data_IF_381135104820
#
_entry.id   IF_381135104820
#
_cell.length_a   1.000
_cell.length_b   1.000
_cell.length_c   1.000
_cell.angle_alpha   90.00
_cell.angle_beta   90.00
_cell.angle_gamma   90.00
#
_symmetry.space_group_name_H-M   'P 1'
#
loop_
_entity.id
_entity.type
_entity.pdbx_description
1 polymer ?
#
# COMPACT_ATOMS: atom_id res chain seq x y z
N UNK A 1 -0.06 38.02 -26.73
CA UNK A 1 -0.72 37.57 -26.64
C UNK A 1 -1.29 37.24 -28.08
N UNK A 2 -1.43 35.86 -27.95
CA UNK A 2 -2.54 35.28 -29.07
C UNK A 2 -3.84 35.32 -28.93
N UNK A 3 -5.14 35.83 -29.91
CA UNK A 3 -6.27 35.82 -29.89
C UNK A 3 -6.71 34.00 -29.53
N UNK A 4 -7.70 34.15 -28.74
CA UNK A 4 -7.79 32.71 -28.45
C UNK A 4 -8.89 32.09 -29.69
N UNK A 5 -8.75 31.10 -29.99
CA UNK A 5 -9.91 30.97 -31.35
C UNK A 5 -11.08 30.53 -31.21
N UNK A 6 -12.19 30.23 -32.11
CA UNK A 6 -13.39 30.47 -31.44
C UNK A 6 -13.93 29.33 -30.26
N UNK A 7 -13.06 27.66 -31.13
CA UNK A 7 -13.09 27.12 -29.84
C UNK A 7 -13.11 27.29 -28.62
N UNK A 8 -11.53 27.74 -28.20
CA UNK A 8 -11.69 28.17 -26.87
C UNK A 8 -12.84 29.02 -26.07
N UNK A 9 -12.68 29.81 -26.91
CA UNK A 9 -14.18 30.70 -26.41
C UNK A 9 -15.48 29.97 -25.92
N UNK A 10 -15.65 29.25 -26.76
CA UNK A 10 -16.77 28.09 -27.05
C UNK A 10 -16.58 27.42 -25.75
N UNK A 11 -15.48 26.42 -25.39
CA UNK A 11 -15.10 25.95 -24.35
C UNK A 11 -15.35 26.77 -23.19
N UNK A 12 -14.60 27.78 -23.03
CA UNK A 12 -14.39 29.25 -21.87
C UNK A 12 -16.45 29.44 -21.64
N UNK A 13 -17.30 29.56 -22.68
CA UNK A 13 -18.61 29.99 -22.12
C UNK A 13 -19.13 28.71 -21.66
N UNK A 14 -19.08 27.69 -22.28
CA UNK A 14 -19.87 26.44 -21.36
C UNK A 14 -19.02 25.95 -19.90
N UNK A 15 -17.76 26.38 -20.27
CA UNK A 15 -16.98 25.82 -18.95
C UNK A 15 -18.37 27.18 -17.51
N UNK A 16 -18.42 28.11 -17.80
CA UNK A 16 -18.90 29.19 -17.08
C UNK A 16 -20.27 28.80 -16.95
N UNK A 17 -20.97 27.54 -17.60
CA UNK A 17 -22.13 28.06 -17.73
C UNK A 17 -22.98 26.38 -17.05
N UNK A 18 -21.62 25.24 -16.35
CA UNK A 18 -21.85 24.07 -15.67
C UNK A 18 -21.42 24.45 -14.11
N UNK A 19 -22.09 23.58 -13.55
CA UNK A 19 -22.31 24.13 -11.69
C UNK A 19 -20.73 23.72 -11.53
N UNK A 20 -20.58 24.03 -10.11
CA UNK A 20 -19.28 23.67 -9.52
C UNK A 20 -19.31 21.84 -9.27
N UNK A 21 -20.15 20.59 -8.40
CA UNK A 21 -19.79 19.98 -8.37
C UNK A 21 -20.03 19.10 -10.44
N UNK A 22 -20.08 19.53 -11.34
CA UNK A 22 -19.94 18.79 -12.73
C UNK A 22 -18.42 19.55 -13.38
N UNK A 23 -18.18 20.67 -13.16
CA UNK A 23 -16.69 21.38 -13.01
C UNK A 23 -15.88 20.10 -12.25
N UNK A 24 -16.08 20.10 -10.97
CA UNK A 24 -14.93 18.99 -10.11
C UNK A 24 -15.12 17.62 -11.05
N UNK A 25 -15.62 17.42 -11.29
CA UNK A 25 -16.21 15.71 -11.77
C UNK A 25 -15.29 16.05 -13.04
N UNK A 26 -15.12 17.14 -13.95
CA UNK A 26 -14.31 17.18 -15.56
C UNK A 26 -12.76 17.21 -15.35
N UNK A 27 -12.84 18.33 -13.88
CA UNK A 27 -11.31 18.45 -13.56
C UNK A 27 -10.34 17.13 -13.19
N UNK A 28 -11.47 16.47 -12.44
CA UNK A 28 -10.82 15.28 -11.73
C UNK A 28 -10.78 13.86 -12.85
N UNK A 29 -11.80 14.05 -14.10
CA UNK A 29 -12.00 13.30 -15.08
C UNK A 29 -10.71 12.92 -15.94
N UNK A 30 -10.47 14.62 -16.05
CA UNK A 30 -9.98 14.74 -17.29
C UNK A 30 -7.99 15.00 -16.59
N UNK A 31 -8.24 14.44 -14.96
CA UNK A 31 -6.67 14.84 -14.62
C UNK A 31 -5.80 15.90 -14.77
N UNK A 32 -6.93 17.16 -14.39
CA UNK A 32 -6.00 18.55 -14.95
C UNK A 32 -5.48 18.83 -13.36
N UNK A 33 -3.84 19.13 -14.26
CA UNK A 33 -3.08 19.90 -12.27
C UNK A 33 -3.67 21.33 -12.05
N UNK A 34 -3.81 20.90 -10.67
CA UNK A 34 -4.43 22.16 -9.88
C UNK A 34 -3.88 23.59 -10.11
N UNK A 35 -2.59 23.76 -10.94
CA UNK A 35 -2.27 25.20 -11.66
C UNK A 35 -2.70 25.41 -12.77
N UNK A 36 -3.51 24.60 -13.29
CA UNK A 36 -4.14 25.15 -14.51
C UNK A 36 -5.63 25.66 -13.95
N UNK A 37 -6.05 25.04 -12.86
CA UNK A 37 -7.27 25.57 -12.62
C UNK A 37 -7.55 26.80 -11.96
N UNK A 38 -6.62 27.92 -11.85
CA UNK A 38 -6.78 29.27 -11.63
C UNK A 38 -7.36 30.07 -12.22
N UNK A 39 -8.22 30.19 -13.48
CA UNK A 39 -9.13 30.66 -14.24
C UNK A 39 -9.91 29.15 -15.49
N UNK A 40 -10.85 29.85 -15.88
CA UNK A 40 -11.39 29.20 -16.81
C UNK A 40 -10.71 29.24 -18.52
N UNK A 41 -9.87 30.58 -18.67
CA UNK A 41 -8.72 30.39 -19.69
C UNK A 41 -8.09 29.34 -19.59
N UNK A 42 -7.13 29.23 -18.86
CA UNK A 42 -6.15 28.09 -18.26
C UNK A 42 -6.48 26.94 -18.43
N UNK A 43 -7.87 26.67 -17.47
CA UNK A 43 -8.60 25.28 -17.68
C UNK A 43 -8.84 24.88 -18.91
N UNK A 44 -9.52 26.07 -19.94
CA UNK A 44 -9.86 25.52 -21.34
C UNK A 44 -8.21 25.01 -22.06
N UNK A 45 -7.41 25.75 -22.24
CA UNK A 45 -6.10 26.14 -22.46
C UNK A 45 -5.30 24.37 -22.31
N UNK A 46 -5.89 23.92 -21.12
CA UNK A 46 -5.12 22.83 -20.92
C UNK A 46 -6.19 21.69 -21.12
N UNK A 47 -7.36 21.82 -21.12
CA UNK A 47 -8.25 20.62 -21.43
C UNK A 47 -8.27 20.86 -23.33
N UNK A 48 -7.96 21.63 -24.24
CA UNK A 48 -7.70 21.72 -26.01
C UNK A 48 -6.34 21.22 -26.04
N UNK A 49 -4.93 21.21 -24.91
CA UNK A 49 -4.00 20.17 -25.13
C UNK A 49 -3.93 18.85 -26.12
N UNK A 50 -3.21 18.97 -26.78
CA UNK A 50 -3.48 17.73 -27.65
C UNK A 50 -3.26 16.67 -26.94
N UNK A 51 -2.10 16.52 -26.05
CA UNK A 51 -2.29 15.71 -24.99
C UNK A 51 -3.01 14.93 -24.16
N UNK A 52 -4.13 16.06 -23.52
CA UNK A 52 -4.95 15.83 -22.61
C UNK A 52 -6.15 15.60 -23.38
N UNK A 53 -6.44 15.87 -24.55
CA UNK A 53 -7.42 15.36 -25.51
C UNK A 53 -7.34 14.04 -25.96
N UNK A 54 -6.08 13.38 -25.65
CA UNK A 54 -5.72 12.37 -25.96
C UNK A 54 -5.92 11.55 -25.21
N UNK A 55 -4.87 11.55 -24.46
CA UNK A 55 -5.61 10.65 -22.92
C UNK A 55 -7.40 10.65 -22.42
N UNK A 56 -7.71 11.40 -22.93
CA UNK A 56 -9.54 11.50 -22.16
C UNK A 56 -9.78 10.44 -23.70
N UNK A 57 -9.61 10.70 -24.75
CA UNK A 57 -10.20 9.68 -26.09
C UNK A 57 -9.93 8.33 -25.52
N UNK A 58 -8.67 7.50 -25.11
CA UNK A 58 -8.34 6.29 -24.63
C UNK A 58 -9.21 5.91 -23.07
N UNK A 59 -9.71 7.41 -22.66
CA UNK A 59 -10.38 6.39 -21.66
C UNK A 59 -12.00 6.31 -21.90
N UNK A 60 -12.45 6.56 -23.46
CA UNK A 60 -13.55 6.65 -23.59
C UNK A 60 -13.45 5.19 -24.39
N UNK A 61 -14.58 4.20 -24.38
CA UNK A 61 -15.37 2.74 -25.11
C UNK A 61 -15.30 3.21 -26.35
N UNK A 62 -15.28 2.61 -27.55
CA UNK A 62 -15.51 2.36 -28.73
C UNK A 62 -16.86 2.78 -29.11
N UNK A 63 -18.06 2.50 -28.45
CA UNK A 63 -19.45 3.23 -28.97
C UNK A 63 -19.44 4.48 -28.35
N UNK A 64 -18.57 5.21 -27.35
CA UNK A 64 -18.51 6.95 -27.56
C UNK A 64 -17.72 7.51 -28.53
N UNK A 65 -16.83 6.26 -29.27
CA UNK A 65 -15.69 7.04 -29.96
C UNK A 65 -16.86 7.57 -31.37
N UNK A 66 -17.08 6.06 -31.19
CA UNK A 66 -18.13 6.06 -32.70
C UNK A 66 -19.03 7.07 -32.83
N UNK A 67 -19.35 8.07 -31.61
CA UNK A 67 -20.95 8.80 -31.44
C UNK A 67 -20.14 10.49 -32.24
N UNK A 68 -19.48 11.16 -32.14
CA UNK A 68 -18.90 12.13 -32.86
C UNK A 68 -18.68 12.45 -34.28
N UNK A 69 -18.21 11.30 -34.91
CA UNK A 69 -17.84 10.46 -36.43
C UNK A 69 -19.85 10.89 -36.89
N UNK A 70 -20.96 10.68 -35.98
CA UNK A 70 -22.36 10.22 -36.30
C UNK A 70 -22.62 11.24 -35.26
N UNK A 71 -23.39 12.20 -34.63
CA UNK A 71 -23.63 12.35 -33.98
C UNK A 71 -25.40 12.40 -33.81
N UNK A 72 -26.30 12.33 -34.91
CA UNK A 72 -27.52 12.62 -35.36
C UNK A 72 -27.81 11.11 -35.18
N UNK A 73 -26.92 9.95 -35.31
CA UNK A 73 -27.77 8.62 -35.11
C UNK A 73 -26.99 8.29 -33.72
N UNK A 74 -26.36 8.83 -32.75
CA UNK A 74 -25.76 8.24 -31.32
C UNK A 74 -26.68 8.27 -30.84
N UNK A 75 -26.38 7.13 -29.32
CA UNK A 75 -27.05 6.85 -28.44
C UNK A 75 -26.95 8.28 -27.27
N UNK A 76 -28.06 8.36 -26.50
CA UNK A 76 -28.07 9.29 -25.42
C UNK A 76 -27.04 9.25 -24.88
N UNK A 77 -26.81 7.79 -24.03
CA UNK A 77 -25.61 7.65 -23.58
C UNK A 77 -24.22 8.39 -23.97
N UNK A 78 -23.44 8.05 -24.83
CA UNK A 78 -22.45 7.97 -25.89
C UNK A 78 -22.31 9.68 -26.08
N UNK A 79 -23.81 10.79 -26.11
CA UNK A 79 -23.88 11.98 -26.29
C UNK A 79 -23.16 12.56 -24.97
N UNK A 80 -24.34 11.76 -23.86
CA UNK A 80 -24.01 12.43 -22.17
C UNK A 80 -22.16 12.48 -22.09
N UNK A 81 -21.88 11.40 -22.10
CA UNK A 81 -20.48 10.76 -22.16
C UNK A 81 -19.59 11.78 -22.41
N UNK A 82 -19.71 12.08 -23.44
CA UNK A 82 -18.78 13.12 -24.36
C UNK A 82 -18.84 14.66 -24.10
N UNK A 83 -20.38 14.65 -23.92
CA UNK A 83 -20.76 16.06 -22.76
C UNK A 83 -19.93 16.18 -21.63
N UNK A 84 -19.62 14.78 -20.65
CA UNK A 84 -19.61 15.09 -19.28
C UNK A 84 -17.45 14.75 -19.58
N UNK A 85 -17.22 14.36 -20.55
CA UNK A 85 -15.83 14.89 -20.99
C UNK A 85 -15.50 16.02 -21.76
N UNK A 86 -16.59 17.00 -21.88
CA UNK A 86 -16.25 18.28 -22.42
C UNK A 86 -15.49 18.44 -23.78
N UNK A 87 -16.20 17.37 -24.70
CA UNK A 87 -15.73 17.05 -25.90
C UNK A 87 -17.21 17.74 -27.13
N UNK A 88 -18.23 17.70 -26.02
CA UNK A 88 -19.42 18.07 -27.17
C UNK A 88 -20.22 18.77 -25.98
N UNK A 89 -20.96 20.04 -26.38
CA UNK A 89 -21.96 20.74 -25.99
C UNK A 89 -23.22 20.41 -26.36
N UNK A 90 -24.55 20.15 -25.69
CA UNK A 90 -25.99 20.09 -26.49
C UNK A 90 -26.55 21.40 -26.00
N UNK A 91 -27.24 21.57 -27.13
CA UNK A 91 -28.23 22.71 -27.24
C UNK A 91 -29.43 22.45 -28.16
N UNK A 92 -30.45 23.53 -28.03
CA UNK A 92 -31.72 22.92 -28.31
C UNK A 92 -31.78 22.65 -30.06
N UNK A 93 -30.59 23.37 -30.48
CA UNK A 93 -30.22 23.41 -32.17
C UNK A 93 -29.87 22.05 -32.57
N UNK A 94 -29.39 21.02 -31.52
CA UNK A 94 -28.51 20.20 -31.66
C UNK A 94 -27.16 20.50 -30.83
N UNK A 95 -25.92 19.23 -30.95
CA UNK A 95 -24.96 19.12 -30.19
C UNK A 95 -23.58 20.40 -31.36
N UNK A 96 -22.58 21.25 -30.63
CA UNK A 96 -21.72 21.56 -30.77
C UNK A 96 -20.22 21.20 -30.07
N UNK A 97 -19.56 20.78 -30.89
CA UNK A 97 -18.20 20.44 -30.60
C UNK A 97 -17.39 21.30 -29.99
N UNK A 98 -17.06 21.12 -28.62
CA UNK A 98 -16.07 21.85 -27.81
C UNK A 98 -14.45 21.99 -27.77
N UNK A 99 -14.09 21.16 -28.65
CA UNK A 99 -12.98 20.53 -29.38
C UNK A 99 -12.75 20.72 -30.86
N UNK A 100 -11.29 21.01 -31.30
CA UNK A 100 -11.09 21.21 -32.55
C UNK A 100 -11.31 19.68 -33.40
N UNK A 101 -12.13 19.76 -34.68
CA UNK A 101 -12.07 18.46 -34.95
C UNK A 101 -10.56 17.71 -35.81
N UNK A 102 -10.03 18.97 -35.96
CA UNK A 102 -8.67 17.93 -36.17
C UNK A 102 -7.91 17.08 -35.27
N UNK A 103 -8.33 17.59 -34.00
CA UNK A 103 -7.76 16.58 -33.03
C UNK A 103 -9.09 15.41 -32.81
N UNK A 104 -9.63 15.46 -32.98
CA UNK A 104 -10.29 13.94 -33.04
C UNK A 104 -10.09 13.18 -34.47
N UNK A 105 -8.77 13.41 -35.16
CA UNK A 105 -9.22 12.86 -36.63
C UNK A 105 -8.51 11.48 -36.13
N UNK A 106 -7.68 11.13 -35.04
CA UNK A 106 -7.82 9.26 -34.49
C UNK A 106 -9.04 8.56 -34.85
N UNK A 107 -10.00 9.33 -34.63
CA UNK A 107 -11.59 7.97 -34.80
C UNK A 107 -11.61 8.01 -35.97
N UNK A 108 -11.25 8.53 -37.11
CA UNK A 108 -11.21 8.24 -39.03
C UNK A 108 -11.17 7.47 -39.12
N UNK A 109 -10.01 6.45 -38.32
CA UNK A 109 -9.07 5.37 -38.67
C UNK A 109 -9.61 4.49 -37.86
N UNK A 110 -10.88 4.29 -36.82
CA UNK A 110 -11.84 3.50 -36.28
C UNK A 110 -12.33 2.29 -37.37
N UNK A 111 -11.89 1.35 -37.35
CA UNK A 111 -12.49 0.21 -37.83
C UNK A 111 -14.01 -0.41 -37.30
N UNK A 112 -15.33 0.33 -38.27
CA UNK A 112 -16.70 0.51 -37.75
C UNK A 112 -17.19 -1.01 -37.81
N UNK A 113 -15.95 -2.27 -38.65
CA UNK A 113 -16.61 -3.34 -39.17
C UNK A 113 -15.66 -4.71 -38.10
N UNK A 114 -14.87 -3.73 -36.98
CA UNK A 114 -13.74 -5.19 -35.95
C UNK A 114 -15.59 -5.50 -35.62
N UNK A 115 -15.36 -7.19 -35.44
CA UNK A 115 -16.49 -8.26 -35.07
C UNK A 115 -16.19 -7.78 -33.16
N UNK A 116 -16.66 -7.79 -32.75
CA UNK A 116 -16.36 -8.05 -31.05
C UNK A 116 -15.97 -9.41 -30.62
N UNK A 117 -14.82 -9.47 -30.02
CA UNK A 117 -14.01 -10.43 -29.24
C UNK A 117 -15.52 -11.64 -28.73
N UNK A 118 -15.60 -12.72 -28.45
CA UNK A 118 -16.32 -13.36 -27.25
C UNK A 118 -15.81 -13.45 -26.30
N UNK A 119 -16.72 -13.20 -25.33
CA UNK A 119 -16.28 -13.24 -23.74
C UNK A 119 -15.88 -15.13 -23.69
N UNK A 120 -14.99 -15.30 -23.26
CA UNK A 120 -14.97 -17.01 -22.36
C UNK A 120 -14.26 -16.76 -21.20
N UNK A 121 -15.10 -17.01 -20.18
CA UNK A 121 -14.98 -17.53 -18.76
C UNK A 121 -13.84 -17.84 -18.56
N UNK A 122 -12.54 -17.69 -17.54
CA UNK A 122 -11.24 -18.20 -17.21
C UNK A 122 -12.03 -19.31 -16.62
N UNK A 123 -10.85 -20.30 -16.30
CA UNK A 123 -11.08 -21.87 -15.83
C UNK A 123 -11.09 -21.24 -14.51
N UNK A 124 -12.04 -22.43 -13.49
CA UNK A 124 -12.12 -22.14 -12.15
C UNK A 124 -10.56 -22.42 -11.27
N UNK A 125 -10.01 -21.91 -10.89
CA UNK A 125 -8.68 -21.96 -9.88
C UNK A 125 -9.40 -23.24 -9.09
N UNK A 126 -8.18 -24.01 -8.98
CA UNK A 126 -8.18 -25.64 -8.31
C UNK A 126 -8.35 -24.40 -6.53
N UNK A 127 -8.43 -25.41 -5.62
CA UNK A 127 -7.94 -25.00 -4.07
C UNK A 127 -6.59 -24.77 -3.98
N UNK A 128 -5.76 -25.36 -4.66
CA UNK A 128 -4.06 -25.66 -4.45
C UNK A 128 -3.66 -23.81 -5.14
N UNK A 129 -4.39 -23.35 -5.94
CA UNK A 129 -4.29 -22.25 -6.90
C UNK A 129 -4.79 -21.19 -5.70
N UNK A 130 -6.13 -21.18 -5.81
CA UNK A 130 -6.75 -20.22 -4.59
C UNK A 130 -5.76 -20.54 -3.31
N UNK A 131 -5.14 -21.47 -2.31
CA UNK A 131 -4.31 -21.22 -1.42
C UNK A 131 -3.11 -20.35 -1.56
N UNK A 132 -2.57 -20.74 -2.87
CA UNK A 132 -1.13 -19.92 -2.76
C UNK A 132 -1.20 -18.71 -3.19
N UNK A 133 -2.50 -17.93 -4.21
CA UNK A 133 -2.68 -17.03 -4.37
C UNK A 133 -3.18 -16.10 -2.71
N UNK A 134 -3.74 -17.02 -2.07
CA UNK A 134 -4.39 -16.29 -0.47
C UNK A 134 -3.17 -16.12 0.08
N UNK A 135 -1.71 -17.09 0.09
CA UNK A 135 -0.90 -16.71 0.74
C UNK A 135 0.06 -15.81 0.08
N UNK A 136 -0.01 -15.63 -0.83
CA UNK A 136 1.10 -14.40 -1.58
C UNK A 136 0.13 -12.98 -0.96
N UNK A 137 -1.04 -13.20 -0.99
CA UNK A 137 -1.70 -11.94 -0.33
C UNK A 137 -1.42 -11.42 0.80
N UNK A 138 -1.65 -12.83 2.04
CA UNK A 138 -1.19 -12.86 3.07
C UNK A 138 0.40 -12.47 3.35
N UNK A 139 0.83 -12.52 2.49
CA UNK A 139 2.49 -12.81 2.37
C UNK A 139 2.83 -10.82 2.30
N UNK A 140 1.82 -10.25 1.57
CA UNK A 140 2.27 -8.89 0.93
C UNK A 140 1.44 -8.20 2.73
N UNK A 141 0.51 -8.28 3.31
CA UNK A 141 -0.25 -7.82 4.31
C UNK A 141 1.07 -7.91 5.49
N UNK A 142 1.53 -9.19 5.80
CA UNK A 142 2.82 -9.28 6.85
C UNK A 142 3.93 -8.53 6.13
N UNK A 143 4.36 -8.40 5.04
CA UNK A 143 5.75 -7.28 4.45
C UNK A 143 4.83 -5.88 5.09
N UNK A 144 3.89 -5.57 4.40
CA UNK A 144 3.12 -3.93 4.76
C UNK A 144 3.30 -3.99 6.43
N UNK A 145 3.17 -4.64 7.06
CA UNK A 145 3.00 -4.42 8.52
C UNK A 145 4.75 -4.24 9.28
N UNK A 146 5.37 -5.33 8.58
CA UNK A 146 7.10 -5.39 9.18
C UNK A 146 7.36 -4.13 8.53
N UNK A 147 7.43 -3.17 7.33
CA UNK A 147 7.15 -2.21 7.10
C UNK A 147 6.96 -1.00 7.97
N UNK A 148 5.64 -0.77 8.37
CA UNK A 148 5.41 -0.09 9.28
C UNK A 148 6.06 0.27 10.42
N UNK A 149 6.52 -1.27 11.11
CA UNK A 149 7.13 -1.45 12.47
C UNK A 149 8.42 -1.12 12.06
N UNK A 150 8.56 -1.15 11.29
CA UNK A 150 10.29 -0.18 11.03
C UNK A 150 10.21 1.29 10.86
N UNK A 151 9.28 1.86 10.40
CA UNK A 151 9.13 2.99 10.19
C UNK A 151 8.64 4.03 11.78
N UNK A 152 7.59 3.38 12.37
CA UNK A 152 7.37 3.55 13.80
C UNK A 152 8.37 3.53 14.85
N UNK A 153 9.67 2.80 14.69
CA UNK A 153 10.72 2.43 15.28
C UNK A 153 11.81 3.65 15.04
N UNK A 154 12.17 3.88 13.66
CA UNK A 154 13.24 4.19 13.47
C UNK A 154 12.38 5.24 12.27
N UNK A 155 14.14 6.34 12.21
CA UNK A 155 13.42 7.62 11.55
C UNK A 155 14.38 7.17 9.85
N UNK A 156 13.88 7.00 8.76
CA UNK A 156 13.66 7.26 7.56
C UNK A 156 13.86 8.47 6.79
N UNK A 157 14.83 9.07 6.41
CA UNK A 157 14.84 10.05 5.28
C UNK A 157 14.03 9.65 4.13
N UNK A 158 13.10 10.79 3.41
CA UNK A 158 12.41 10.65 2.19
C UNK A 158 12.92 11.98 1.10
N UNK A 159 12.74 11.82 -0.20
CA UNK A 159 13.29 12.64 -0.79
C UNK A 159 11.76 13.43 -1.25
N UNK A 160 11.95 14.38 -2.61
CA UNK A 160 11.15 15.25 -2.52
C UNK A 160 9.68 14.77 -2.91
N UNK A 161 9.28 13.39 -3.54
CA UNK A 161 8.45 13.12 -3.43
C UNK A 161 7.84 12.23 -2.58
N UNK A 162 8.33 12.20 -1.76
CA UNK A 162 8.14 11.32 -0.26
C UNK A 162 8.26 9.74 -0.46
N UNK A 163 9.53 9.19 -1.33
CA UNK A 163 10.03 8.10 -1.60
C UNK A 163 11.10 7.90 -0.71
N UNK A 164 12.01 6.44 -0.57
CA UNK A 164 12.89 6.52 0.68
C UNK A 164 14.03 7.34 -0.09
N UNK A 165 14.83 7.53 0.34
CA UNK A 165 16.42 7.86 -0.17
C UNK A 165 17.10 6.61 -0.22
N UNK A 166 18.73 6.11 -1.29
CA UNK A 166 19.07 5.45 -0.90
C UNK A 166 19.79 4.64 0.77
N UNK A 167 19.83 5.78 1.22
CA UNK A 167 20.30 5.29 2.81
C UNK A 167 19.28 4.82 3.62
N UNK A 168 17.68 5.59 3.64
CA UNK A 168 16.76 4.50 3.91
C UNK A 168 16.64 2.89 3.28
N UNK A 169 16.59 3.17 1.97
CA UNK A 169 16.23 1.57 1.29
C UNK A 169 17.40 0.58 1.56
N UNK A 170 18.60 1.12 2.56
CA UNK A 170 19.69 0.06 2.77
C UNK A 170 19.28 -0.12 3.92
N UNK A 171 18.73 1.06 4.91
CA UNK A 171 18.70 0.51 6.45
C UNK A 171 17.83 -0.59 6.38
N UNK A 172 16.34 -0.66 5.64
CA UNK A 172 15.34 -1.08 5.55
C UNK A 172 15.65 -1.99 5.20
N UNK A 173 16.73 -2.53 4.18
CA UNK A 173 16.90 -4.00 3.66
C UNK A 173 17.49 -4.30 4.95
N UNK A 174 18.68 -3.87 5.55
CA UNK A 174 19.68 -4.14 6.54
C UNK A 174 18.43 -5.05 7.93
N UNK A 175 17.06 -4.24 8.25
CA UNK A 175 16.52 -4.30 9.34
C UNK A 175 15.28 -5.63 8.54
N UNK A 176 14.74 -5.33 7.67
CA UNK A 176 13.48 -6.73 7.32
C UNK A 176 14.18 -7.78 6.26
N UNK A 177 15.40 -7.68 5.95
CA UNK A 177 16.31 -8.60 5.33
C UNK A 177 15.94 -8.28 3.90
N UNK A 178 16.54 -9.60 3.03
CA UNK A 178 17.08 -9.17 1.32
C UNK A 178 15.49 -9.82 0.67
N UNK A 179 14.63 -10.43 1.38
CA UNK A 179 13.32 -11.19 1.16
C UNK A 179 12.09 -10.36 0.54
N UNK A 180 12.29 -8.90 0.55
CA UNK A 180 11.69 -7.78 0.32
C UNK A 180 11.88 -7.08 -0.84
N UNK A 181 10.92 -6.33 -1.55
CA UNK A 181 11.64 -5.39 -2.39
C UNK A 181 10.41 -4.23 -1.96
N UNK A 182 11.51 -3.58 -0.97
CA UNK A 182 10.87 -2.28 -0.08
C UNK A 182 10.50 -0.95 -1.10
N UNK A 183 10.75 -0.78 -1.94
CA UNK A 183 10.14 0.17 -3.16
C UNK A 183 9.02 -0.33 -3.89
N UNK A 184 8.50 -1.53 -3.67
CA UNK A 184 7.45 -2.08 -3.86
C UNK A 184 6.54 -1.74 -2.78
N UNK A 185 6.95 -2.30 -1.81
CA UNK A 185 6.07 -2.16 -0.20
C UNK A 185 6.04 -0.59 -0.23
N UNK A 186 6.82 -0.11 -0.32
CA UNK A 186 6.49 1.86 0.00
C UNK A 186 5.90 2.27 -0.93
N UNK A 187 5.71 1.85 -2.38
CA UNK A 187 4.86 2.14 -2.87
C UNK A 187 3.70 1.96 -2.69
N UNK A 188 3.06 0.66 -2.38
CA UNK A 188 1.77 -0.02 -1.84
C UNK A 188 1.56 0.81 -0.72
N UNK A 189 2.12 0.85 -0.04
CA UNK A 189 1.81 1.15 1.47
C UNK A 189 1.37 3.08 1.98
N UNK A 190 2.00 3.67 0.74
CA UNK A 190 1.90 4.76 0.40
C UNK A 190 0.29 5.51 -0.46
N UNK A 191 0.70 4.38 -1.07
CA UNK A 191 -1.21 4.17 -2.22
C UNK A 191 -2.12 3.64 -1.37
N UNK A 192 -2.07 2.91 -0.31
CA UNK A 192 -3.18 2.46 0.47
C UNK A 192 -3.49 3.45 2.04
N UNK A 193 -2.29 4.91 1.67
CA UNK A 193 -2.42 6.15 2.86
C UNK A 193 -1.92 5.34 4.18
N UNK A 194 -1.05 4.27 4.21
CA UNK A 194 -0.55 4.31 5.47
C UNK A 194 0.58 4.59 5.78
N UNK A 195 1.68 4.92 4.91
CA UNK A 195 2.31 6.05 4.66
C UNK A 195 2.49 7.30 4.40
N UNK A 196 2.79 8.28 4.89
CA UNK A 196 2.97 10.16 4.89
C UNK A 196 4.49 10.32 5.29
N UNK A 197 4.69 11.30 5.01
CA UNK A 197 5.96 12.53 5.20
C UNK A 197 5.47 13.40 6.97
N UNK A 198 6.61 13.62 7.04
CA UNK A 198 6.81 14.67 8.18
C UNK A 198 7.48 15.40 8.25
N UNK A 199 7.80 16.73 7.50
CA UNK A 199 8.64 17.18 7.23
C UNK A 199 9.70 16.43 5.97
N UNK A 200 11.10 15.97 6.67
CA UNK A 200 11.86 15.36 5.73
C UNK A 200 11.94 13.42 5.70
N UNK A 201 10.66 12.95 6.73
CA UNK A 201 11.26 12.44 7.39
C UNK A 201 9.35 11.18 6.72
N UNK A 202 9.69 9.85 6.70
CA UNK A 202 8.89 8.93 6.51
C UNK A 202 8.02 8.98 7.78
N UNK A 203 6.26 8.75 8.07
CA UNK A 203 5.81 8.78 9.09
C UNK A 203 4.58 8.01 8.61
N UNK A 204 4.05 7.30 9.86
CA UNK A 204 2.58 6.61 9.62
C UNK A 204 1.43 7.54 9.92
N UNK A 205 0.93 7.30 9.34
CA UNK A 205 -0.65 8.28 9.17
C UNK A 205 -1.61 7.48 10.11
N UNK A 206 -2.73 8.47 10.16
CA UNK A 206 -3.76 8.10 11.41
C UNK A 206 -4.43 6.81 10.46
N UNK A 207 -4.41 6.29 9.77
CA UNK A 207 -5.14 5.19 8.76
C UNK A 207 -4.30 4.23 8.95
N UNK A 208 -2.89 3.94 9.21
CA UNK A 208 -2.14 3.47 9.47
C UNK A 208 -2.11 2.57 11.22
N UNK A 209 -2.11 3.49 11.73
CA UNK A 209 -2.87 3.07 13.36
C UNK A 209 -4.34 2.05 13.16
N UNK A 210 -5.08 2.90 12.53
CA UNK A 210 -6.45 1.63 12.64
C UNK A 210 -6.45 0.82 11.48
N UNK A 211 -5.23 0.76 10.69
CA UNK A 211 -5.42 -0.79 9.87
C UNK A 211 -4.65 -1.58 10.60
N UNK A 212 -3.49 -1.51 11.64
CA UNK A 212 -2.88 -2.09 12.81
C UNK A 212 -3.87 -3.19 13.79
N UNK A 213 -5.18 -2.31 13.78
CA UNK A 213 -6.39 -3.05 14.43
C UNK A 213 -7.38 -3.77 14.10
N UNK A 214 -6.81 -4.10 12.70
CA UNK A 214 -7.90 -4.74 11.55
C UNK A 214 -7.35 -6.25 11.78
N UNK A 215 -8.14 -7.02 11.37
CA UNK A 215 -7.97 -8.54 10.68
C UNK A 215 -7.21 -8.49 9.50
N UNK A 216 -6.63 -9.73 9.75
CA UNK A 216 -5.39 -9.59 8.43
C UNK A 216 -5.86 -9.53 7.31
N UNK A 217 -7.23 -9.91 7.35
CA UNK A 217 -8.45 -10.17 5.57
C UNK A 217 -8.49 -8.58 5.50
N UNK A 218 -9.00 -8.11 6.56
CA UNK A 218 -9.42 -6.68 6.19
C UNK A 218 -8.36 -5.81 5.89
N UNK A 219 -7.13 -6.23 6.44
CA UNK A 219 -5.86 -5.20 5.98
C UNK A 219 -5.81 -5.58 4.22
N UNK A 220 -5.70 -6.81 3.91
CA UNK A 220 -5.84 -7.12 2.76
C UNK A 220 -6.48 -6.58 1.69
N UNK A 221 -8.05 -6.53 2.29
CA UNK A 221 -9.21 -5.99 1.78
C UNK A 221 -8.75 -4.37 1.29
N UNK A 222 -8.03 -3.58 2.19
CA UNK A 222 -7.82 -2.04 2.23
C UNK A 222 -6.51 -2.10 1.15
N UNK A 223 -5.51 -3.35 1.21
CA UNK A 223 -4.74 -3.10 0.11
C UNK A 223 -5.06 -3.27 -1.08
N UNK A 224 -6.20 -4.34 -1.73
CA UNK A 224 -6.52 -4.33 -2.57
C UNK A 224 -7.57 -3.35 -3.32
N UNK A 225 -8.12 -2.55 -2.48
CA UNK A 225 -9.10 -2.06 -2.95
C UNK A 225 -8.10 -0.55 -2.99
N UNK A 226 -7.82 -0.23 -2.70
CA UNK A 226 -6.68 1.09 -2.84
C UNK A 226 -6.10 0.84 -4.19
N UNK A 227 -5.22 -0.35 -4.40
CA UNK A 227 -4.73 -0.74 -6.05
C UNK A 227 -5.69 -0.39 -7.17
N UNK A 228 -6.95 -0.86 -6.50
CA UNK A 228 -8.33 -0.77 -7.81
C UNK A 228 -8.68 0.33 -8.05
N UNK A 229 -8.49 1.54 -6.87
CA UNK A 229 -8.74 2.82 -7.13
C UNK A 229 -8.19 3.41 -7.76
N UNK A 230 -6.87 2.56 -8.49
CA UNK A 230 -5.44 3.83 -9.13
C UNK A 230 -5.43 2.63 -10.72
N UNK A 231 -6.13 1.56 -10.56
CA UNK A 231 -6.80 0.76 -11.91
C UNK A 231 -7.23 1.70 -13.11
N UNK A 232 -6.40 2.00 -14.65
CA UNK A 232 -7.05 2.42 -15.50
C UNK A 232 -8.78 1.96 -15.38
N UNK A 233 -9.50 3.22 -15.43
CA UNK A 233 -10.89 3.41 -15.87
C UNK A 233 -11.27 1.95 -16.52
N UNK A 234 -10.85 2.36 -18.26
CA UNK A 234 -10.85 1.22 -18.88
C UNK A 234 -10.76 -0.25 -18.94
N UNK A 235 -9.74 -0.49 -18.09
CA UNK A 235 -9.36 -1.89 -16.57
C UNK A 235 -10.82 -2.49 -15.75
N UNK A 236 -10.85 -1.26 -15.63
CA UNK A 236 -11.44 -1.35 -14.23
C UNK A 236 -13.42 -1.53 -14.64
N UNK A 237 -13.47 -0.60 -15.81
CA UNK A 237 -14.49 -1.26 -16.33
C UNK A 237 -15.02 -2.48 -17.16
N UNK A 238 -14.11 -2.57 -17.28
CA UNK A 238 -13.65 -3.97 -18.52
C UNK A 238 -14.19 -5.08 -16.97
N UNK A 239 -13.36 -5.37 -16.04
CA UNK A 239 -12.96 -6.31 -14.87
C UNK A 239 -14.75 -6.30 -14.56
N UNK A 240 -15.17 -5.13 -14.22
CA UNK A 240 -16.62 -4.89 -13.55
C UNK A 240 -17.83 -5.70 -14.60
N UNK A 241 -17.23 -5.41 -15.88
CA UNK A 241 -18.57 -5.78 -16.83
C UNK A 241 -18.35 -7.52 -16.63
N UNK A 242 -17.09 -8.05 -16.85
CA UNK A 242 -16.44 -9.24 -17.13
C UNK A 242 -15.36 -9.86 -15.96
N UNK A 243 -16.14 -10.06 -14.30
CA UNK A 243 -14.99 -10.60 -13.35
C UNK A 243 -14.44 -11.35 -13.68
N UNK A 244 -14.67 -12.43 -14.66
CA UNK A 244 -14.34 -13.72 -14.50
C UNK A 244 -13.55 -13.93 -15.53
N UNK A 245 -12.77 -12.70 -16.61
CA UNK A 245 -12.13 -12.69 -17.94
C UNK A 245 -10.61 -13.35 -17.07
N UNK A 246 -10.16 -13.77 -18.50
CA UNK A 246 -8.64 -14.63 -18.31
C UNK A 246 -8.12 -13.10 -18.11
N UNK A 247 -6.90 -12.99 -17.87
CA UNK A 247 -6.19 -11.79 -17.84
C UNK A 247 -4.55 -12.16 -18.65
N UNK A 248 -5.30 -13.01 -20.22
CA UNK A 248 -4.69 -13.15 -21.28
C UNK A 248 -4.57 -12.62 -22.20
N UNK A 249 -4.45 -13.07 -23.67
CA UNK A 249 -4.77 -13.04 -25.03
C UNK A 249 -6.11 -12.41 -24.78
N UNK A 250 -7.33 -13.05 -24.26
CA UNK A 250 -8.68 -12.69 -24.07
C UNK A 250 -8.76 -11.06 -23.67
N UNK A 251 -8.26 -11.16 -22.67
CA UNK A 251 -8.19 -9.67 -21.51
C UNK A 251 -7.80 -8.42 -23.06
N UNK A 252 -6.34 -8.87 -23.53
CA UNK A 252 -5.92 -7.77 -24.73
C UNK A 252 -7.08 -7.46 -25.50
N UNK A 253 -7.09 -8.55 -26.20
CA UNK A 253 -8.39 -8.74 -27.28
C UNK A 253 -9.36 -8.14 -27.35
N UNK A 254 -9.96 -7.96 -26.09
CA UNK A 254 -11.08 -7.04 -25.97
C UNK A 254 -10.86 -5.74 -25.59
N UNK A 255 -10.08 -5.42 -24.59
CA UNK A 255 -9.32 -4.17 -24.66
C UNK A 255 -9.15 -3.03 -26.16
N UNK A 256 -8.68 -4.53 -26.71
CA UNK A 256 -8.34 -3.38 -27.88
C UNK A 256 -9.43 -3.19 -28.88
N UNK A 257 -10.60 -4.28 -28.53
CA UNK A 257 -11.87 -3.53 -29.57
C UNK A 257 -12.92 -2.57 -28.80
N UNK A 258 -12.69 -2.84 -27.48
CA UNK A 258 -13.98 -1.88 -26.95
C UNK A 258 -12.98 -0.51 -26.20
N UNK A 259 -11.46 -0.49 -26.25
CA UNK A 259 -11.00 0.60 -26.04
C UNK A 259 -9.42 0.84 -27.02
N UNK A 260 -10.45 1.29 -28.24
CA UNK A 260 -9.26 1.02 -29.67
C UNK A 260 -7.95 2.14 -29.54
N UNK A 261 -8.23 3.12 -28.70
CA UNK A 261 -7.02 4.11 -28.65
C UNK A 261 -6.12 3.57 -27.64
N UNK A 262 -6.26 2.70 -26.55
CA UNK A 262 -5.18 2.06 -25.40
C UNK A 262 -4.68 1.47 -26.18
N UNK A 263 -3.38 1.09 -25.49
CA UNK A 263 -2.16 0.26 -26.07
C UNK A 263 -2.01 -0.70 -25.10
N UNK A 264 -2.71 -1.89 -24.91
CA UNK A 264 -3.07 -2.75 -23.82
C UNK A 264 -1.97 -3.82 -23.11
N UNK A 265 -1.05 -3.86 -24.28
CA UNK A 265 0.23 -4.53 -24.92
C UNK A 265 0.54 -4.26 -23.00
N UNK A 266 1.02 -3.18 -23.47
CA UNK A 266 2.29 -2.60 -22.20
C UNK A 266 1.70 -2.46 -21.08
N UNK A 267 0.21 -1.75 -20.69
CA UNK A 267 -0.66 -1.49 -20.17
C UNK A 267 -0.55 -2.63 -19.24
N UNK A 268 -1.77 -3.51 -19.63
CA UNK A 268 -2.11 -4.91 -19.19
C UNK A 268 -0.85 -5.38 -18.50
N UNK A 269 0.80 -5.73 -19.29
CA UNK A 269 1.57 -6.54 -18.62
C UNK A 269 2.09 -5.85 -17.48
N UNK A 270 2.15 -4.35 -17.08
CA UNK A 270 2.31 -3.80 -15.49
C UNK A 270 1.70 -4.12 -14.83
N UNK A 271 0.48 -3.86 -15.20
CA UNK A 271 -0.99 -3.93 -14.27
C UNK A 271 -0.97 -5.71 -13.18
N UNK A 272 -0.73 -6.48 -14.53
CA UNK A 272 -0.50 -7.94 -14.07
C UNK A 272 0.31 -8.10 -13.30
N UNK A 273 1.69 -8.04 -13.47
CA UNK A 273 2.67 -8.29 -12.51
C UNK A 273 2.35 -7.43 -11.13
N UNK A 274 1.78 -6.54 -10.44
CA UNK A 274 0.85 -5.53 -10.03
C UNK A 274 -0.22 -6.51 -8.97
N UNK A 275 -0.85 -7.05 -9.75
CA UNK A 275 -2.11 -7.82 -10.00
C UNK A 275 -1.82 -9.57 -9.29
N UNK A 276 -0.74 -10.04 -9.53
CA UNK A 276 -0.10 -11.06 -8.98
C UNK A 276 0.73 -10.61 -8.00
N UNK A 277 1.45 -9.82 -7.65
CA UNK A 277 2.27 -9.76 -6.43
C UNK A 277 1.02 -9.25 -5.07
N UNK A 278 -0.18 -8.55 -5.57
CA UNK A 278 -1.66 -8.58 -4.61
C UNK A 278 -2.38 -10.23 -4.26
N UNK A 279 -1.56 -10.91 -4.93
CA UNK A 279 -2.60 -12.28 -5.08
C UNK A 279 -3.74 -12.38 -5.75
N UNK A 280 -4.30 -11.31 -6.00
CA UNK A 280 -5.89 -10.58 -7.33
C UNK A 280 -6.19 -11.86 -8.23
N UNK A 281 -4.74 -11.97 -9.14
CA UNK A 281 -4.59 -12.96 -10.04
C UNK A 281 -3.58 -13.86 -9.88
N UNK A 282 -4.17 -15.08 -10.89
CA UNK A 282 -3.06 -16.62 -10.74
C UNK A 282 -2.89 -17.15 -11.94
N UNK A 283 -2.06 -17.23 -12.63
CA UNK A 283 -1.69 -17.84 -13.92
C UNK A 283 -2.44 -17.35 -14.88
N UNK A 284 -2.89 -15.96 -14.84
CA UNK A 284 -3.53 -14.91 -15.56
C UNK A 284 -5.44 -15.49 -14.93
N UNK A 285 -5.61 -16.09 -14.05
CA UNK A 285 -6.92 -16.33 -13.50
C UNK A 285 -6.93 -15.63 -12.58
N UNK A 286 -8.56 -14.54 -12.31
CA UNK A 286 -8.70 -13.87 -11.57
C UNK A 286 -9.32 -15.11 -10.42
N UNK A 287 -8.76 -14.35 -8.95
CA UNK A 287 -9.40 -15.09 -8.06
C UNK A 287 -10.51 -15.14 -7.18
N UNK A 288 -11.62 -15.42 -6.36
CA UNK A 288 -12.61 -14.90 -5.84
C UNK A 288 -12.86 -14.16 -5.26
N UNK A 289 -11.50 -13.60 -4.76
CA UNK A 289 -11.21 -12.15 -4.06
C UNK A 289 -11.02 -10.88 -4.91
N UNK A 290 -10.86 -11.47 -6.02
CA UNK A 290 -10.39 -10.87 -6.94
C UNK A 290 -11.65 -9.71 -7.51
N UNK A 291 -13.29 -11.21 -7.97
CA UNK A 291 -14.34 -10.94 -8.26
C UNK A 291 -15.18 -10.00 -7.61
N UNK A 292 -14.75 -10.61 -6.26
CA UNK A 292 -15.66 -9.65 -5.34
C UNK A 292 -15.22 -8.50 -5.40
N UNK A 293 -13.89 -8.00 -5.52
CA UNK A 293 -13.15 -6.56 -5.50
C UNK A 293 -14.19 -5.55 -6.80
N UNK A 294 -14.09 -6.61 -7.40
CA UNK A 294 -15.09 -5.68 -9.05
C UNK A 294 -16.02 -5.82 -9.46
N UNK A 295 -16.68 -6.59 -8.51
CA UNK A 295 -18.21 -6.56 -8.25
C UNK A 295 -18.72 -5.40 -7.31
N UNK A 296 -17.75 -4.84 -6.10
CA UNK A 296 -17.82 -4.33 -4.82
C UNK A 296 -18.37 -5.09 -3.59
N UNK A 297 -18.19 -6.14 -3.99
CA UNK A 297 -19.09 -7.54 -2.79
C UNK A 297 -17.49 -7.23 -1.50
N UNK A 298 -18.38 -8.20 -0.65
CA UNK A 298 -17.10 -8.08 0.55
C UNK A 298 -15.47 -8.91 0.37
N UNK A 299 -14.78 -8.11 -0.23
CA UNK A 299 -13.30 -8.67 -0.43
C UNK A 299 -12.81 -9.40 0.81
N UNK A 300 -12.77 -9.01 2.04
CA UNK A 300 -12.19 -9.46 3.16
C UNK A 300 -12.72 -10.84 3.57
N UNK A 301 -14.01 -10.70 3.76
CA UNK A 301 -14.85 -12.53 3.51
C UNK A 301 -14.65 -12.97 2.53
N UNK A 302 -14.27 -13.09 1.19
CA UNK A 302 -13.89 -13.74 0.23
C UNK A 302 -12.12 -14.39 -0.11
N UNK A 303 -11.64 -13.17 0.65
CA UNK A 303 -10.05 -13.82 1.21
C UNK A 303 -10.22 -14.57 1.68
N UNK A 304 -10.70 -14.25 3.29
CA UNK A 304 -10.45 -15.40 4.47
C UNK A 304 -11.03 -16.62 4.14
N UNK A 305 -11.52 -16.79 3.44
CA UNK A 305 -12.39 -18.40 2.74
C UNK A 305 -11.19 -19.15 2.03
N UNK A 306 -10.22 -18.44 1.69
CA UNK A 306 -9.31 -19.69 0.58
C UNK A 306 -7.80 -18.92 1.46
N UNK A 307 -7.68 -18.48 2.75
CA UNK A 307 -7.14 -18.38 3.47
C UNK A 307 -6.17 -19.23 3.99
N UNK A 308 -4.67 -19.48 4.42
CA UNK A 308 -4.50 -20.48 5.17
C UNK A 308 -4.39 -19.74 6.71
N UNK A 309 -4.95 -21.29 7.26
CA UNK A 309 -4.94 -21.42 8.85
C UNK A 309 -3.94 -20.76 9.54
N UNK A 310 -4.19 -20.11 10.61
CA UNK A 310 -3.07 -19.45 11.11
C UNK A 310 -2.41 -21.00 12.45
N UNK A 311 -1.60 -21.47 12.11
CA UNK A 311 -0.40 -21.67 13.01
C UNK A 311 -1.01 -21.71 14.55
N UNK A 312 -0.40 -22.85 15.56
CA UNK A 312 -1.64 -22.70 16.62
C UNK A 312 -0.43 -22.02 17.64
N UNK A 313 1.06 -21.69 17.50
CA UNK A 313 1.72 -20.82 17.67
C UNK A 313 3.24 -20.91 16.95
N UNK A 314 4.22 -20.94 18.32
CA UNK A 314 5.87 -20.92 17.54
C UNK A 314 6.27 -22.06 18.71
N UNK A 315 7.46 -23.17 17.85
CA UNK A 315 8.39 -24.14 18.74
C UNK A 315 9.56 -23.28 19.29
N UNK A 316 9.69 -23.59 20.60
CA UNK A 316 10.73 -23.09 21.48
C UNK A 316 11.65 -23.70 20.81
N UNK A 317 13.31 -23.51 20.91
CA UNK A 317 13.95 -24.29 20.60
C UNK A 317 15.45 -23.45 21.89
N UNK A 318 16.13 -24.68 22.58
CA UNK A 318 17.38 -24.47 23.54
C UNK A 318 18.19 -23.39 23.16
N UNK A 319 18.70 -23.50 21.77
CA UNK A 319 19.37 -21.98 21.21
C UNK A 319 18.49 -20.29 21.09
N UNK A 320 17.36 -20.64 22.01
CA UNK A 320 16.72 -19.12 22.05
C UNK A 320 15.93 -18.82 20.46
N UNK A 321 15.62 -20.18 19.68
CA UNK A 321 15.41 -19.72 18.34
C UNK A 321 13.73 -20.00 18.71
N UNK A 322 12.70 -19.59 18.30
CA UNK A 322 11.20 -19.76 17.95
C UNK A 322 10.90 -19.68 16.50
N UNK A 323 9.98 -21.01 15.87
CA UNK A 323 10.22 -21.21 14.88
C UNK A 323 8.65 -21.33 14.35
N UNK A 324 8.00 -20.82 14.10
CA UNK A 324 6.52 -20.86 13.23
C UNK A 324 6.47 -21.95 12.26
N UNK A 325 5.60 -22.70 11.92
CA UNK A 325 5.38 -23.74 11.34
C UNK A 325 3.95 -23.26 10.21
N UNK A 326 4.06 -21.92 9.84
CA UNK A 326 2.90 -20.99 8.82
C UNK A 326 2.48 -19.90 9.47
N UNK A 327 1.61 -18.79 8.96
CA UNK A 327 1.43 -17.78 9.03
C UNK A 327 0.83 -17.71 11.01
N UNK A 328 1.05 -16.59 11.40
CA UNK A 328 0.47 -16.37 12.74
C UNK A 328 -0.64 -15.44 12.94
N UNK A 329 -1.25 -16.12 14.26
CA UNK A 329 -2.41 -14.93 14.36
C UNK A 329 -1.81 -13.42 14.72
N UNK A 330 -2.28 -12.35 14.15
CA UNK A 330 -1.55 -11.19 14.80
C UNK A 330 -1.46 -10.85 15.96
N UNK A 331 -2.31 -11.56 17.27
CA UNK A 331 -1.78 -11.07 18.15
C UNK A 331 -0.32 -12.35 19.21
N UNK A 332 -0.24 -13.27 18.28
CA UNK A 332 0.71 -13.48 18.80
C UNK A 332 2.39 -13.19 17.80
N UNK A 333 1.91 -12.55 16.77
CA UNK A 333 3.45 -11.49 16.18
C UNK A 333 3.51 -10.63 17.03
N UNK A 334 2.44 -10.34 17.60
CA UNK A 334 2.69 -8.81 18.24
C UNK A 334 3.17 -9.72 19.77
N UNK A 335 3.00 -10.26 20.45
CA UNK A 335 3.60 -11.47 21.57
C UNK A 335 4.68 -11.04 21.20
N UNK A 336 5.17 -11.94 20.14
CA UNK A 336 6.83 -12.19 19.58
C UNK A 336 7.17 -10.74 19.51
N UNK A 337 7.17 -9.78 18.97
CA UNK A 337 7.61 -8.90 18.58
C UNK A 337 7.85 -8.17 19.79
N UNK A 338 6.98 -8.23 20.95
CA UNK A 338 7.35 -7.02 22.16
C UNK A 338 8.47 -7.87 22.54
N UNK A 339 9.37 -9.34 22.64
CA UNK A 339 10.52 -9.57 23.72
C UNK A 339 11.04 -10.88 22.97
N UNK A 340 10.63 -10.59 21.51
CA UNK A 340 12.23 -11.11 20.43
C UNK A 340 12.78 -10.22 19.68
N UNK A 341 13.51 -10.57 19.02
CA UNK A 341 14.05 -10.13 18.02
C UNK A 341 13.75 -11.09 16.57
N UNK A 342 13.38 -10.21 15.57
CA UNK A 342 13.01 -11.73 14.11
C UNK A 342 13.97 -11.65 13.39
N UNK A 343 14.31 -12.96 13.28
CA UNK A 343 15.62 -13.16 12.18
C UNK A 343 14.62 -13.38 10.54
N UNK A 344 13.92 -14.00 10.24
CA UNK A 344 13.11 -14.19 9.54
C UNK A 344 11.47 -13.82 9.17
N UNK A 345 11.21 -12.99 8.20
CA UNK A 345 10.06 -12.39 7.98
C UNK A 345 8.89 -13.29 6.96
N UNK A 346 8.18 -12.86 6.57
CA UNK A 346 6.61 -13.94 5.75
C UNK A 346 6.08 -14.70 6.95
N UNK A 347 5.35 -15.47 5.71
CA UNK A 347 4.42 -16.42 6.33
C UNK A 347 5.29 -17.38 7.26
N UNK A 348 6.00 -17.81 7.54
CA UNK A 348 6.26 -18.76 8.13
C UNK A 348 8.38 -18.04 8.89
N UNK A 349 7.29 -17.16 9.85
CA UNK A 349 8.84 -15.86 10.68
C UNK A 349 9.56 -16.95 11.63
N UNK A 350 10.57 -16.26 11.73
CA UNK A 350 11.62 -17.24 12.67
C UNK A 350 12.43 -15.92 13.53
N UNK A 351 11.97 -15.93 14.80
CA UNK A 351 12.46 -14.74 16.03
C UNK A 351 13.79 -15.42 16.68
N UNK A 352 14.33 -14.69 17.13
CA UNK A 352 15.27 -15.41 18.11
C UNK A 352 15.34 -14.68 19.49
N UNK A 353 14.86 -15.10 20.72
CA UNK A 353 14.85 -14.32 22.06
C UNK A 353 16.65 -13.84 22.24
N UNK A 354 16.91 -12.50 22.59
CA UNK A 354 18.04 -12.50 23.00
C UNK A 354 18.22 -11.48 24.46
N UNK A 355 19.40 -11.28 24.64
CA UNK A 355 19.47 -10.60 26.05
C UNK A 355 18.81 -8.49 25.30
N UNK A 356 19.13 -8.05 24.59
CA UNK A 356 18.76 -7.08 23.95
C UNK A 356 17.45 -7.00 23.87
N UNK A 357 16.71 -7.85 23.15
CA UNK A 357 14.99 -8.03 23.01
C UNK A 357 14.52 -7.86 24.09
N UNK A 358 15.42 -9.31 24.91
CA UNK A 358 14.07 -9.30 26.86
C UNK A 358 14.34 -7.78 27.05
N UNK A 359 15.91 -7.04 27.65
CA UNK A 359 15.74 -5.58 27.87
C UNK A 359 15.12 -4.25 27.00
N UNK A 360 14.77 -4.39 25.60
CA UNK A 360 13.94 -4.02 25.15
C UNK A 360 12.76 -3.85 25.77
N UNK A 361 11.98 -5.20 25.90
CA UNK A 361 10.84 -5.08 26.38
C UNK A 361 10.73 -4.88 27.75
N UNK A 362 10.93 -4.81 29.05
CA UNK A 362 11.24 -4.51 30.23
C UNK A 362 11.40 -2.77 30.13
N UNK A 363 12.42 -2.31 28.99
CA UNK A 363 12.27 -0.72 29.16
C UNK A 363 11.00 -0.32 28.60
N UNK A 364 10.15 -0.82 27.13
CA UNK A 364 8.97 -0.84 27.08
C UNK A 364 7.79 -1.32 28.10
N UNK A 365 8.12 -1.46 29.16
CA UNK A 365 6.85 -1.87 30.00
C UNK A 365 6.43 -3.17 30.51
N UNK A 366 7.20 -3.72 29.71
CA UNK A 366 7.19 -5.51 30.15
C UNK A 366 7.56 -5.68 31.20
N UNK A 367 6.49 -6.28 32.28
CA UNK A 367 7.13 -6.82 33.45
C UNK A 367 7.67 -7.94 33.39
N UNK A 368 8.89 -8.26 33.96
CA UNK A 368 9.76 -9.25 34.12
C UNK A 368 8.73 -10.89 34.34
N UNK A 369 7.96 -10.35 35.18
CA UNK A 369 7.44 -11.82 35.47
C UNK A 369 6.40 -12.17 34.58
N UNK A 370 6.20 -11.10 33.86
CA UNK A 370 5.46 -11.79 32.25
C UNK A 370 6.07 -12.14 31.21
N UNK A 371 7.19 -11.99 31.42
CA UNK A 371 7.89 -12.37 29.69
C UNK A 371 7.65 -13.93 29.64
N UNK A 372 7.68 -14.90 30.54
CA UNK A 372 8.22 -16.24 30.58
C UNK A 372 6.45 -16.51 30.65
N UNK A 373 5.15 -15.73 30.78
CA UNK A 373 4.02 -16.47 30.56
C UNK A 373 3.87 -15.61 29.16
N UNK A 374 4.10 -14.58 28.39
CA UNK A 374 3.86 -14.33 27.21
C UNK A 374 4.17 -15.37 26.07
N UNK A 375 5.52 -15.50 26.83
CA UNK A 375 6.22 -16.95 26.06
C UNK A 375 5.49 -18.56 25.93
N UNK A 376 4.65 -18.55 26.98
CA UNK A 376 4.19 -20.13 27.26
C UNK A 376 2.49 -19.99 26.61
N UNK A 377 2.52 -18.46 26.33
CA UNK A 377 0.87 -17.96 25.36
C UNK A 377 0.95 -18.80 23.63
N UNK A 378 2.31 -17.85 22.94
CA UNK A 378 2.71 -18.29 22.25
C UNK A 378 3.65 -19.68 21.59
N UNK A 379 3.97 -20.15 22.34
CA UNK A 379 4.96 -21.86 22.13
C UNK A 379 3.66 -22.49 22.29
N UNK A 380 4.34 -23.62 21.42
CA UNK A 380 3.17 -24.85 21.79
C UNK A 380 3.58 -26.24 22.11
N UNK A 381 4.70 -25.94 21.97
CA UNK A 381 5.72 -27.00 23.11
C UNK A 381 6.25 -26.48 24.07
N UNK A 382 6.71 -27.19 25.45
CA UNK A 382 7.27 -26.35 27.04
C UNK A 382 8.44 -25.48 26.22
N UNK A 383 8.37 -24.69 26.97
CA UNK A 383 9.33 -23.23 27.13
C UNK A 383 10.78 -24.01 27.71
N UNK A 384 11.53 -23.62 27.02
CA UNK A 384 13.27 -24.36 26.98
C UNK A 384 13.50 -23.30 28.56
N UNK A 385 13.96 -23.94 29.04
CA UNK A 385 14.71 -23.78 30.68
C UNK A 385 16.05 -22.57 30.45
N UNK A 386 16.53 -22.82 29.52
CA UNK A 386 17.60 -21.86 28.92
C UNK A 386 16.27 -20.26 28.63
N UNK A 387 15.70 -20.30 28.04
CA UNK A 387 14.75 -18.81 27.67
C UNK A 387 14.53 -18.29 28.90
N UNK A 388 14.01 -19.27 29.48
CA UNK A 388 13.38 -18.28 31.03
C UNK A 388 14.20 -18.22 32.19
N UNK A 389 15.59 -18.96 32.47
CA UNK A 389 16.50 -18.34 32.72
C UNK A 389 17.50 -17.49 31.74
N UNK A 390 17.20 -17.00 30.64
CA UNK A 390 17.57 -15.66 29.95
C UNK A 390 16.65 -14.50 30.48
N UNK A 391 15.70 -14.59 30.59
CA UNK A 391 14.92 -13.63 31.11
C UNK A 391 14.83 -12.82 32.59
N UNK A 392 15.17 -14.08 33.35
CA UNK A 392 15.69 -13.97 34.83
C UNK A 392 16.90 -13.45 35.16
N UNK A 393 17.94 -13.37 34.22
CA UNK A 393 19.52 -13.04 34.25
C UNK A 393 19.01 -11.99 33.84
N UNK A 394 18.12 -11.07 32.43
CA UNK A 394 18.47 -10.14 31.93
C UNK A 394 17.37 -9.33 32.83
N UNK A 395 16.19 -9.49 33.36
CA UNK A 395 15.46 -8.81 34.46
C UNK A 395 16.11 -8.75 35.90
N UNK A 396 17.15 -9.65 36.02
CA UNK A 396 18.22 -8.87 37.39
C UNK A 396 18.80 -7.96 37.18
N UNK A 397 19.61 -7.78 35.82
CA UNK A 397 20.71 -6.61 35.65
C UNK A 397 20.10 -5.88 35.54
N UNK A 398 18.86 -5.31 34.83
CA UNK A 398 18.05 -4.32 34.42
C UNK A 398 17.34 -3.72 36.13
N UNK A 399 17.50 -4.19 36.55
CA UNK A 399 17.04 -4.01 37.95
C UNK A 399 18.42 -3.58 38.93
N UNK A 400 19.84 -3.59 38.22
CA UNK A 400 20.41 -3.47 39.24
C UNK A 400 21.33 -1.78 39.03
N UNK A 401 20.37 -1.15 37.77
CA UNK A 401 20.71 0.06 37.21
C UNK A 401 19.41 1.03 37.60
N UNK A 402 19.16 1.83 38.30
CA UNK A 402 17.90 3.20 38.27
C UNK A 402 18.58 4.07 37.53
N UNK A 403 17.95 5.10 36.50
CA UNK A 403 18.58 6.15 36.17
C UNK A 403 17.34 7.35 36.43
N UNK A 404 17.62 8.01 37.18
CA UNK A 404 16.59 9.61 37.80
C UNK A 404 17.32 10.89 36.85
N UNK A 405 16.54 11.71 36.12
CA UNK A 405 16.82 12.86 35.55
C UNK A 405 16.13 13.60 36.20
N UNK A 406 16.84 14.82 37.07
CA UNK A 406 16.43 15.59 37.24
C UNK A 406 17.04 17.05 37.36
N UNK A 407 16.51 17.29 36.36
CA UNK A 407 16.94 19.07 35.06
C UNK A 407 17.81 18.80 34.35
N UNK A 408 19.70 19.45 35.11
CA UNK A 408 20.70 19.52 34.27
C UNK A 408 21.30 18.28 34.85
N UNK A 409 21.00 17.61 36.06
CA UNK A 409 21.93 16.40 36.51
C UNK A 409 20.97 15.15 36.53
N UNK A 410 21.78 14.11 36.04
CA UNK A 410 21.57 12.98 35.96
C UNK A 410 21.82 12.14 37.29
N UNK A 411 21.32 11.41 37.78
CA UNK A 411 21.44 10.22 39.14
C UNK A 411 21.61 8.50 38.75
N UNK A 412 22.30 8.23 38.85
CA UNK A 412 22.15 6.58 38.53
C UNK A 412 22.59 6.11 40.06
N UNK A 413 21.17 5.34 40.34
CA UNK A 413 21.15 4.09 41.39
C UNK A 413 21.33 2.87 41.25
N UNK A 414 22.78 2.23 41.53
CA UNK A 414 22.93 1.02 41.37
C UNK A 414 22.31 -0.03 42.64
N UNK A 415 22.34 -0.88 42.57
CA UNK A 415 22.43 -2.08 43.63
C UNK A 415 23.22 -3.02 44.09
N UNK A 416 24.02 -2.35 43.79
CA UNK A 416 25.48 -3.45 44.04
C UNK A 416 26.58 -2.24 43.80
N UNK A 417 27.90 -2.19 45.00
CA UNK A 417 28.51 -1.13 45.14
C UNK A 417 29.96 -1.48 43.72
N UNK A 418 29.97 -2.59 43.79
CA UNK A 418 30.52 -3.30 42.51
C UNK A 418 30.15 -2.68 40.85
N UNK A 419 29.06 -2.20 40.88
CA UNK A 419 28.93 -1.57 39.69
C UNK A 419 28.81 -0.35 39.53
N UNK A 420 29.00 -0.05 41.08
CA UNK A 420 29.18 1.51 40.87
C UNK A 420 30.72 1.96 40.34
N UNK A 421 31.31 0.95 40.84
CA UNK A 421 33.50 0.74 40.31
C UNK A 421 33.13 0.24 38.93
N UNK A 422 32.85 -0.55 38.37
CA UNK A 422 32.43 -0.76 37.14
C UNK A 422 32.02 0.16 36.02
N UNK A 423 31.33 1.19 36.34
CA UNK A 423 30.28 2.13 35.26
C UNK A 423 31.26 3.45 35.24
N UNK A 424 31.91 3.34 36.44
CA UNK A 424 33.72 4.64 36.76
C UNK A 424 34.24 4.51 36.13
N UNK A 425 34.78 3.33 35.89
CA UNK A 425 36.15 2.73 35.69
C UNK A 425 35.99 2.17 33.71
N UNK A 426 34.56 2.40 33.19
CA UNK A 426 34.32 2.32 31.73
C UNK A 426 35.01 2.78 30.93
N UNK A 427 35.71 2.86 30.31
CA UNK A 427 36.34 3.93 28.97
C UNK A 427 34.77 4.27 27.97
N UNK A 428 34.11 4.00 28.43
CA UNK A 428 32.74 4.29 27.24
C UNK A 428 32.35 5.35 27.93
N UNK A 429 32.17 5.39 29.42
CA UNK A 429 31.40 6.15 30.18
C UNK A 429 32.45 7.51 30.99
N UNK A 430 33.08 7.35 30.78
CA UNK A 430 34.47 8.87 31.36
C UNK A 430 34.19 9.56 30.88
N UNK A 431 33.63 10.16 29.49
CA UNK A 431 33.12 11.21 29.02
C UNK A 431 31.97 11.55 29.55
N UNK A 432 30.99 11.11 30.08
CA UNK A 432 29.68 11.39 31.40
C UNK A 432 29.87 11.80 32.48
N UNK A 433 31.58 12.12 32.57
CA UNK A 433 32.23 12.66 34.43
C UNK A 433 31.23 11.90 35.29
N UNK A 434 31.24 11.16 35.01
CA UNK A 434 30.27 9.89 36.52
C UNK A 434 31.43 10.65 38.02
N UNK A 435 30.63 10.87 38.93
CA UNK A 435 30.94 11.17 40.23
C UNK A 435 30.53 10.43 41.04
N UNK A 436 30.60 9.86 42.33
CA UNK A 436 30.11 9.03 43.17
C UNK A 436 29.68 9.78 44.24
N UNK A 437 28.39 10.10 44.56
CA UNK A 437 27.38 10.59 45.58
C UNK A 437 27.20 10.15 46.72
N UNK A 438 27.23 8.60 46.63
CA UNK A 438 27.04 7.65 48.18
C UNK A 438 27.61 6.45 47.49
N UNK A 439 27.20 5.35 48.26
CA UNK A 439 27.40 3.80 48.50
C UNK A 439 27.28 3.11 47.05
N UNK A 440 26.01 3.45 46.63
CA UNK A 440 25.59 2.86 44.94
C UNK A 440 24.73 4.43 44.25
N UNK A 441 25.70 5.46 44.47
CA UNK A 441 24.74 6.64 43.61
C UNK A 441 26.33 7.21 43.12
N UNK A 442 25.66 7.52 41.82
CA UNK A 442 26.65 8.28 40.77
C UNK A 442 25.94 9.64 40.32
N UNK A 443 26.97 10.78 40.11
CA UNK A 443 25.67 11.35 39.40
C UNK A 443 27.10 11.93 38.07
N UNK A 444 26.16 12.67 37.34
CA UNK A 444 26.82 13.10 36.10
C UNK A 444 25.92 14.38 35.54
#
# INVERSE_FOLDING_TARGET
>A
MTLPSDTTLALISWLASIDTPQLQTLIKRRRIAHSACTSFRTLAEELLSAENIRESLRELPRAHLLAPTTPEGAEPESLRALEAAAFLSSTPGGHSYLVPRSALSALDTLDDRASEPRHTPAADLSEGDRGAGASTGLTLVVSVSDLLDAVANARFPVGAEGKPTATSLKSLHAELGAGYDIAVLWDIATEAGLLGTNGSAAALTTQALTWRDLSDSARYALLAQSWWAHVPSWLAATMTAHPDMSWDSTLIDHVRYHYPLVDPDSGIQSLRADAELLGIIRQSIPTPWAQALWRGEDVARAFAASSPAYAPGVFAHDDYTLLATGPLAPDHRSVLASITARELGGLVPRYRMTSSSVLNALQDGVSPESVPQLLREVCVNDVPASMIALADDVARRALDLEVHSHGESTTLVTRRDTLSEELISDPGLIVLGLKRTGDCELTC
#
